data_IF_853409423547
#
_entry.id   IF_853409423547
#
_cell.length_a   1.000
_cell.length_b   1.000
_cell.length_c   1.000
_cell.angle_alpha   90.00
_cell.angle_beta   90.00
_cell.angle_gamma   90.00
#
_symmetry.space_group_name_H-M   'P 1'
#
loop_
_entity.id
_entity.type
_entity.pdbx_description
1 polymer ?
#
# COMPACT_ATOMS: atom_id res chain seq x y z
N UNK A 1 -16.99 -5.54 5.78
CA UNK A 1 -16.01 -5.33 7.15
C UNK A 1 -15.03 -5.96 7.56
N UNK A 2 -13.46 -6.54 7.62
CA UNK A 2 -12.87 -7.82 8.09
C UNK A 2 -11.69 -6.24 9.01
N UNK A 3 -11.20 -6.70 9.90
CA UNK A 3 -10.58 -6.57 10.34
C UNK A 3 -9.06 -7.00 10.30
N UNK A 4 -8.03 -6.52 10.74
CA UNK A 4 -6.65 -6.95 10.02
C UNK A 4 -5.21 -6.20 10.90
N UNK A 5 -4.36 -7.25 10.88
CA UNK A 5 -3.48 -6.43 12.12
C UNK A 5 -1.94 -6.88 11.37
N UNK A 6 -0.87 -6.28 11.34
CA UNK A 6 0.45 -6.78 10.82
C UNK A 6 1.21 -6.18 12.23
N UNK A 7 2.44 -6.91 12.57
CA UNK A 7 3.86 -6.63 13.04
C UNK A 7 4.43 -6.32 12.17
N UNK A 8 5.17 -5.12 12.49
CA UNK A 8 6.88 -5.08 11.93
C UNK A 8 7.61 -6.11 12.21
N UNK A 9 8.53 -6.95 11.45
CA UNK A 9 9.63 -7.47 11.45
C UNK A 9 10.73 -6.89 11.91
N UNK A 10 10.92 -5.09 11.75
CA UNK A 10 12.15 -4.13 11.63
C UNK A 10 12.30 -3.22 12.79
N UNK A 11 11.10 -3.97 13.85
CA UNK A 11 11.30 -3.37 15.03
C UNK A 11 9.84 -3.93 15.95
N UNK A 12 9.31 -2.88 16.69
CA UNK A 12 8.25 -2.92 17.41
C UNK A 12 7.19 -1.57 16.84
N UNK A 13 6.56 -2.52 15.99
CA UNK A 13 5.25 -1.75 15.12
C UNK A 13 4.24 -2.74 15.19
N UNK A 14 3.29 -1.68 14.94
CA UNK A 14 1.92 -2.59 14.89
C UNK A 14 0.79 -2.00 14.58
N UNK A 15 0.21 -2.39 13.05
CA UNK A 15 -0.77 -2.15 12.09
C UNK A 15 -2.20 -2.47 12.53
N UNK A 16 -3.18 -1.84 13.12
CA UNK A 16 -4.49 -2.43 12.75
C UNK A 16 -5.40 -1.72 11.78
N UNK A 17 -6.12 -2.10 11.00
CA UNK A 17 -6.67 -2.44 9.33
C UNK A 17 -8.24 -2.26 9.66
N UNK A 18 -9.36 -1.75 9.41
CA UNK A 18 -10.59 -2.02 8.92
C UNK A 18 -10.75 -1.74 7.20
N UNK A 19 -10.75 -2.69 6.71
CA UNK A 19 -11.09 -3.16 5.48
C UNK A 19 -12.29 -3.93 5.17
N UNK A 20 -13.00 -3.00 4.34
CA UNK A 20 -14.70 -2.79 3.70
C UNK A 20 -14.65 -2.65 2.19
N UNK A 21 -15.33 -3.80 1.90
CA UNK A 21 -15.49 -4.07 0.51
C UNK A 21 -16.92 -3.76 0.17
N UNK A 22 -17.21 -2.72 -0.81
CA UNK A 22 -18.38 -2.53 -1.18
C UNK A 22 -19.05 -2.90 -2.93
N UNK A 23 -20.08 -2.93 -3.38
CA UNK A 23 -20.12 -2.89 -4.79
C UNK A 23 -19.81 -1.69 -5.77
N UNK A 24 -19.32 -0.74 -5.40
CA UNK A 24 -18.65 0.32 -5.68
C UNK A 24 -16.99 0.17 -5.35
N UNK A 25 -16.74 -0.47 -4.99
CA UNK A 25 -15.36 -0.68 -4.57
C UNK A 25 -15.09 -1.07 -3.28
N UNK A 26 -13.44 -0.06 -2.68
CA UNK A 26 -13.07 -0.59 -1.61
C UNK A 26 -12.44 0.35 -0.61
N UNK A 27 -12.46 0.21 0.72
CA UNK A 27 -12.22 1.00 1.60
C UNK A 27 -11.70 0.97 2.69
N UNK A 28 -10.46 1.41 3.42
CA UNK A 28 -9.78 1.44 4.22
C UNK A 28 -9.74 2.77 5.27
N UNK A 29 -9.20 1.96 6.67
CA UNK A 29 -9.07 2.90 7.87
C UNK A 29 -8.07 2.40 8.67
N UNK A 30 -6.91 2.96 8.43
CA UNK A 30 -5.72 1.91 9.67
C UNK A 30 -5.38 3.09 10.19
N UNK A 31 -5.04 2.40 11.36
CA UNK A 31 -3.82 3.11 12.07
C UNK A 31 -2.38 2.47 12.57
N UNK A 32 -1.35 3.20 12.78
CA UNK A 32 0.05 1.84 12.71
C UNK A 32 0.61 3.09 13.83
N UNK A 33 1.35 2.15 14.42
CA UNK A 33 2.13 2.79 15.95
C UNK A 33 3.60 1.91 15.21
N UNK A 34 4.18 2.55 14.87
CA UNK A 34 5.80 2.35 14.24
C UNK A 34 7.08 3.00 14.17
N UNK A 35 7.66 2.73 13.89
CA UNK A 35 9.45 3.40 13.78
C UNK A 35 10.14 3.66 12.07
N UNK A 36 10.65 4.73 12.02
CA UNK A 36 11.79 4.94 10.47
C UNK A 36 12.69 5.09 10.87
N UNK A 37 13.87 4.54 10.30
CA UNK A 37 15.07 5.32 10.90
C UNK A 37 15.38 6.04 12.12
N UNK A 38 14.96 5.03 13.15
CA UNK A 38 15.04 5.23 14.60
C UNK A 38 14.28 6.57 15.14
N UNK A 39 13.37 6.75 14.01
CA UNK A 39 12.42 7.74 14.89
C UNK A 39 10.72 6.87 15.07
N UNK A 40 9.91 7.53 15.81
CA UNK A 40 8.99 6.60 16.10
C UNK A 40 7.65 7.28 15.41
N UNK A 41 6.57 6.88 15.36
CA UNK A 41 5.39 7.71 14.73
C UNK A 41 4.30 7.16 14.65
N UNK A 42 2.83 7.69 14.82
CA UNK A 42 1.56 7.22 14.79
C UNK A 42 1.09 7.39 13.70
N UNK A 43 0.60 6.84 12.86
CA UNK A 43 0.05 6.99 11.60
C UNK A 43 -1.37 6.70 11.77
N UNK A 44 -2.25 7.83 11.16
CA UNK A 44 -3.98 7.24 10.92
C UNK A 44 -4.03 7.82 9.11
N UNK A 45 -4.61 6.39 8.42
CA UNK A 45 -4.54 6.74 7.23
C UNK A 45 -5.99 6.28 6.98
N UNK A 46 -6.81 7.06 5.29
CA UNK A 46 -7.53 6.45 4.84
C UNK A 46 -7.23 6.11 3.33
N UNK A 47 -7.57 5.08 2.74
CA UNK A 47 -7.65 4.94 0.95
C UNK A 47 -9.05 4.30 0.66
N UNK A 48 -9.03 4.86 -0.34
CA UNK A 48 -10.54 4.27 -1.00
C UNK A 48 -10.50 3.96 -2.55
N UNK A 49 -10.35 2.94 -3.29
CA UNK A 49 -10.24 2.37 -4.94
C UNK A 49 -11.82 2.21 -5.06
N UNK A 50 -12.01 1.95 -6.66
CA UNK A 50 -13.01 1.70 -7.28
C UNK A 50 -12.78 0.03 -7.41
N UNK A 51 -13.94 -0.83 -7.95
CA UNK A 51 -14.39 -1.47 -7.63
C UNK A 51 -13.32 -2.38 -9.02
N UNK A 52 -12.27 -1.44 -9.80
CA UNK A 52 -10.91 -2.08 -10.50
C UNK A 52 -9.76 -1.93 -9.92
N UNK A 53 -9.72 -1.76 -8.79
CA UNK A 53 -8.95 -1.53 -7.09
C UNK A 53 -8.12 -0.43 -8.04
N UNK A 54 -8.43 0.75 -8.56
CA UNK A 54 -7.65 1.86 -8.84
C UNK A 54 -7.35 2.72 -7.63
N UNK A 55 -6.96 3.49 -7.22
CA UNK A 55 -6.62 4.13 -6.38
C UNK A 55 -7.53 5.54 -6.66
N UNK A 56 -8.57 5.88 -5.49
CA UNK A 56 -9.23 7.28 -5.71
C UNK A 56 -9.16 8.11 -5.06
N UNK A 57 -8.76 7.82 -3.46
CA UNK A 57 -8.66 8.51 -2.36
C UNK A 57 -7.60 8.34 -1.31
N UNK A 58 -6.57 9.05 -0.96
CA UNK A 58 -5.75 8.51 0.04
C UNK A 58 -5.29 9.87 1.00
N UNK A 59 -5.62 9.66 2.46
CA UNK A 59 -5.93 10.43 3.73
C UNK A 59 -4.64 9.92 4.59
N UNK A 60 -3.66 10.20 4.76
CA UNK A 60 -2.61 10.35 5.91
C UNK A 60 -2.32 11.54 7.09
N UNK A 61 -2.09 11.00 8.36
CA UNK A 61 -2.04 11.78 9.23
C UNK A 61 -1.03 11.44 9.99
N UNK A 62 0.43 11.81 10.51
CA UNK A 62 1.19 11.94 11.36
C UNK A 62 0.39 12.50 12.65
N UNK A 63 -0.08 11.54 13.81
CA UNK A 63 -0.02 11.87 15.20
C UNK A 63 1.01 13.31 15.56
N UNK A 64 1.01 14.58 15.27
CA UNK A 64 1.45 15.65 15.63
C UNK A 64 2.41 16.57 14.84
N UNK A 65 2.29 15.75 13.70
CA UNK A 65 2.93 15.73 12.62
C UNK A 65 2.04 16.73 11.30
N UNK A 66 2.35 16.60 10.08
CA UNK A 66 1.66 16.70 8.74
C UNK A 66 0.74 15.55 8.60
N UNK A 67 -0.16 16.50 7.38
CA UNK A 67 -1.23 15.37 6.50
C UNK A 67 -1.08 15.53 5.51
N UNK A 68 -1.52 14.70 4.78
CA UNK A 68 -1.56 14.32 3.36
C UNK A 68 -2.96 14.09 2.97
N UNK A 69 -3.38 14.80 1.48
CA UNK A 69 -4.39 14.50 0.87
C UNK A 69 -4.47 14.54 -0.29
N UNK A 70 -4.78 13.20 -0.61
CA UNK A 70 -4.81 13.10 -2.61
C UNK A 70 -6.16 12.42 -3.01
N UNK A 71 -6.25 12.79 -4.63
CA UNK A 71 -7.06 12.73 -4.82
C UNK A 71 -6.99 12.29 -6.40
N UNK A 72 -7.33 10.97 -6.73
CA UNK A 72 -7.31 10.26 -7.71
C UNK A 72 -8.16 10.48 -8.46
N UNK A 73 -7.79 10.00 -10.17
CA UNK A 73 -8.87 10.20 -11.15
C UNK A 73 -9.09 8.53 -11.64
N UNK A 74 -8.23 7.78 -11.17
CA UNK A 74 -8.18 5.92 -11.57
C UNK A 74 -7.43 6.07 -13.09
N UNK A 75 -7.42 7.16 -13.55
CA UNK A 75 -6.17 7.71 -14.98
C UNK A 75 -4.85 7.69 -14.99
N UNK A 76 -4.77 7.93 -13.94
CA UNK A 76 -3.02 8.50 -13.67
C UNK A 76 -3.00 9.98 -12.98
N UNK A 77 -4.01 10.69 -13.19
CA UNK A 77 -4.16 12.30 -12.58
C UNK A 77 -4.25 12.46 -11.53
N UNK A 78 -3.62 13.26 -10.61
CA UNK A 78 -3.44 13.16 -9.04
C UNK A 78 -3.71 14.75 -8.57
N UNK A 79 -4.26 15.05 -7.52
CA UNK A 79 -4.41 16.60 -6.66
C UNK A 79 -4.83 16.29 -5.53
N UNK A 80 -3.45 17.10 -4.77
CA UNK A 80 -3.91 17.62 -3.13
C UNK A 80 -5.23 17.99 -2.91
N UNK A 81 -5.00 17.84 -1.47
CA UNK A 81 -6.49 18.04 -0.85
C UNK A 81 -6.98 19.59 -1.07
N UNK A 82 -6.01 20.08 -1.46
CA UNK A 82 -6.14 21.78 -1.88
C UNK A 82 -6.49 22.08 -3.60
N UNK A 83 -7.00 20.64 -4.64
CA UNK A 83 -7.26 20.41 -6.14
C UNK A 83 -5.88 21.14 -6.53
N UNK A 84 -4.47 21.15 -6.29
CA UNK A 84 -3.40 21.17 -6.76
C UNK A 84 -2.92 20.10 -7.69
N UNK A 85 -2.59 20.17 -9.01
CA UNK A 85 -2.67 19.23 -9.85
C UNK A 85 -1.21 18.47 -9.27
N UNK A 86 -0.92 17.05 -8.96
CA UNK A 86 0.53 16.49 -8.92
C UNK A 86 1.36 15.63 -9.91
N UNK A 87 2.16 16.58 -10.96
CA UNK A 87 2.41 16.27 -12.33
C UNK A 87 3.58 15.43 -11.77
N UNK A 88 4.37 15.38 -10.71
CA UNK A 88 5.35 14.73 -10.30
C UNK A 88 5.07 13.19 -10.03
N UNK A 89 3.59 12.65 -9.98
CA UNK A 89 2.85 11.26 -10.09
C UNK A 89 2.31 10.63 -11.03
N UNK A 90 2.35 12.01 -11.99
CA UNK A 90 1.47 11.97 -13.69
C UNK A 90 1.90 10.47 -14.13
N UNK A 91 0.44 9.80 -13.98
CA UNK A 91 0.11 8.17 -14.70
C UNK A 91 0.82 6.71 -13.66
N UNK A 92 1.00 7.81 -12.14
CA UNK A 92 0.94 6.56 -11.51
C UNK A 92 -0.92 6.22 -10.82
N UNK A 93 -1.01 4.43 -10.83
CA UNK A 93 -2.64 4.12 -10.57
C UNK A 93 -2.76 4.05 -9.01
N UNK A 94 -1.73 3.19 -8.78
CA UNK A 94 -1.69 2.77 -7.06
C UNK A 94 -0.80 3.90 -6.42
N UNK A 95 -1.11 3.58 -5.28
CA UNK A 95 0.20 4.14 -3.91
C UNK A 95 0.90 3.71 -3.21
N UNK A 96 1.83 3.67 -2.92
CA UNK A 96 2.36 2.55 -1.82
C UNK A 96 2.66 3.20 -0.52
N UNK A 97 2.23 3.18 0.55
CA UNK A 97 2.36 3.43 2.15
C UNK A 97 3.60 3.02 2.52
N UNK A 98 4.55 3.63 2.84
CA UNK A 98 6.08 2.97 3.25
C UNK A 98 5.72 2.07 4.90
N UNK A 99 4.60 2.26 4.99
CA UNK A 99 4.16 1.97 6.39
C UNK A 99 3.80 0.34 6.73
N UNK A 100 3.04 0.36 5.26
CA UNK A 100 1.89 -1.13 5.49
C UNK A 100 2.05 -1.61 4.46
N UNK A 101 1.72 -3.16 4.63
CA UNK A 101 2.01 -4.06 3.52
C UNK A 101 0.63 -3.86 2.85
N UNK A 102 0.07 -3.30 3.21
CA UNK A 102 -1.75 -3.20 2.81
C UNK A 102 -1.82 -2.91 1.07
N UNK A 103 -0.89 -1.20 0.75
CA UNK A 103 -0.68 -1.01 -0.29
C UNK A 103 -0.09 -2.08 -1.84
N UNK A 104 0.31 -2.98 -1.20
CA UNK A 104 0.66 -4.22 -2.09
C UNK A 104 -0.47 -4.48 -2.85
N UNK A 105 -1.70 -4.87 -1.98
CA UNK A 105 -3.06 -5.41 -2.33
C UNK A 105 -3.52 -5.10 -3.95
N UNK A 106 -3.18 -3.52 -3.74
CA UNK A 106 -3.68 -2.91 -4.51
C UNK A 106 -3.49 -3.05 -6.28
N UNK A 107 -1.68 -2.81 -6.36
CA UNK A 107 -1.48 -3.87 -8.12
C UNK A 107 -1.43 -5.16 -8.08
N UNK A 108 -1.85 -5.90 -7.28
CA UNK A 108 -1.81 -7.37 -6.89
C UNK A 108 -3.19 -7.66 -7.43
N UNK A 109 -4.32 -7.04 -7.04
CA UNK A 109 -6.12 -7.14 -7.86
C UNK A 109 -5.99 -6.26 -8.84
N UNK A 110 -5.27 -5.33 -8.86
CA UNK A 110 -5.60 -4.36 -10.43
C UNK A 110 -5.20 -4.97 -11.73
N UNK A 111 -3.98 -5.74 -11.44
CA UNK A 111 -3.08 -6.05 -12.46
C UNK A 111 -4.08 -7.34 -13.34
N UNK A 112 -4.41 -8.12 -12.40
CA UNK A 112 -4.67 -9.57 -12.68
C UNK A 112 -4.02 -10.56 -13.37
N UNK A 113 -2.79 -10.15 -12.91
CA UNK A 113 -1.72 -11.27 -13.09
C UNK A 113 -2.09 -12.83 -13.78
N UNK A 114 -1.61 -13.18 -14.73
CA UNK A 114 -1.74 -14.73 -14.71
C UNK A 114 -0.12 -15.06 -13.92
N UNK A 115 -0.24 -16.50 -13.68
CA UNK A 115 0.96 -16.94 -13.50
C UNK A 115 2.24 -16.87 -14.03
N UNK A 116 3.23 -16.55 -13.51
CA UNK A 116 4.24 -16.31 -14.18
C UNK A 116 4.67 -14.86 -14.94
N UNK A 117 3.76 -14.71 -15.17
CA UNK A 117 3.64 -13.12 -15.36
C UNK A 117 4.18 -11.50 -14.76
N UNK A 118 4.91 -11.02 -15.68
CA UNK A 118 5.59 -9.85 -14.70
C UNK A 118 5.07 -8.57 -15.24
N UNK A 119 4.67 -7.18 -14.06
CA UNK A 119 4.58 -6.16 -14.93
C UNK A 119 5.16 -5.05 -13.94
N UNK A 120 6.11 -4.28 -14.70
CA UNK A 120 6.66 -2.91 -14.14
C UNK A 120 5.47 -2.30 -14.15
N UNK A 121 5.41 -1.52 -13.09
CA UNK A 121 4.39 -0.07 -12.55
C UNK A 121 4.71 0.58 -12.18
N UNK A 122 4.56 1.73 -12.24
CA UNK A 122 5.17 3.35 -11.68
C UNK A 122 4.22 3.82 -10.27
N UNK A 123 4.68 3.82 -9.24
CA UNK A 123 3.79 4.19 -8.38
C UNK A 123 3.53 5.59 -7.22
N UNK A 124 2.97 6.45 -7.04
CA UNK A 124 3.21 7.26 -5.90
C UNK A 124 3.65 6.87 -4.73
N UNK A 125 4.66 6.74 -4.08
CA UNK A 125 5.06 6.37 -3.52
C UNK A 125 5.27 7.29 -2.25
N UNK A 126 4.69 6.84 -0.87
CA UNK A 126 4.85 7.97 0.40
C UNK A 126 5.38 7.37 1.17
N UNK A 127 6.28 8.42 1.25
CA UNK A 127 7.06 8.13 2.77
C UNK A 127 6.59 8.71 4.06
N UNK A 128 7.10 7.65 5.01
CA UNK A 128 6.60 8.08 6.65
C UNK A 128 8.13 8.08 7.47
N UNK A 129 7.99 9.33 8.73
CA UNK A 129 6.49 9.72 8.54
C UNK A 129 6.50 11.23 7.83
N UNK A 130 7.29 11.56 6.92
CA UNK A 130 7.75 13.10 6.37
C UNK A 130 6.44 12.83 5.38
N UNK A 131 5.53 11.97 5.17
CA UNK A 131 4.79 12.46 3.54
C UNK A 131 4.95 12.95 2.94
N UNK A 132 6.24 12.64 2.05
CA UNK A 132 6.63 13.27 0.65
C UNK A 132 6.33 11.65 -0.38
N UNK A 133 5.51 12.40 -1.23
CA UNK A 133 5.31 11.82 -2.45
C UNK A 133 6.18 11.73 -3.49
N UNK A 134 6.51 11.00 -3.77
CA UNK A 134 7.72 10.43 -5.02
C UNK A 134 7.24 9.65 -6.21
N UNK A 135 7.33 9.64 -7.61
CA UNK A 135 7.00 8.57 -7.87
C UNK A 135 8.23 7.27 -8.38
N UNK A 136 7.97 6.59 -8.39
CA UNK A 136 8.86 5.40 -8.08
C UNK A 136 8.52 3.90 -8.79
N UNK A 137 9.21 3.46 -9.30
CA UNK A 137 9.40 2.18 -10.53
C UNK A 137 9.40 1.09 -8.96
N UNK A 138 8.28 0.05 -9.68
CA UNK A 138 8.09 -1.38 -9.21
C UNK A 138 7.75 -2.16 -10.59
N UNK A 139 7.87 -3.51 -9.85
CA UNK A 139 7.20 -5.20 -10.19
C UNK A 139 6.86 -5.53 -9.40
N UNK A 140 5.71 -6.39 -10.12
CA UNK A 140 4.79 -7.44 -9.57
C UNK A 140 5.42 -8.45 -10.15
N UNK A 141 5.35 -9.53 -9.44
CA UNK A 141 5.10 -10.94 -10.83
C UNK A 141 4.39 -12.14 -10.05
N UNK A 142 3.55 -12.79 -10.20
CA UNK A 142 2.61 -14.04 -10.15
C UNK A 142 3.27 -15.00 -10.05
N UNK A 143 3.86 -15.66 -8.72
CA UNK A 143 4.67 -17.14 -8.77
C UNK A 143 3.09 -18.03 -8.62
N UNK A 144 2.18 -17.71 -7.58
CA UNK A 144 1.42 -18.81 -7.67
C UNK A 144 -0.48 -18.02 -7.57
N UNK A 145 -1.03 -17.92 -8.18
CA UNK A 145 -1.84 -16.84 -8.34
C UNK A 145 -3.01 -17.60 -7.25
N UNK A 146 -3.44 -16.16 -6.71
CA UNK A 146 -3.79 -15.44 -5.37
C UNK A 146 -3.36 -16.33 -4.21
N UNK A 147 -1.61 -16.77 -4.07
CA UNK A 147 -1.26 -17.02 -3.00
C UNK A 147 -0.04 -16.37 -2.99
N UNK A 148 0.89 -16.01 -4.29
CA UNK A 148 2.08 -15.89 -3.87
C UNK A 148 2.60 -14.84 -5.27
N UNK A 149 2.99 -13.51 -4.60
CA UNK A 149 3.66 -12.50 -5.41
C UNK A 149 5.07 -12.28 -5.12
N UNK A 150 5.78 -12.09 -6.52
CA UNK A 150 6.90 -11.32 -5.59
C UNK A 150 6.93 -9.94 -6.13
N UNK A 151 7.05 -8.95 -5.11
CA UNK A 151 7.20 -7.84 -5.27
C UNK A 151 9.12 -7.19 -5.82
N UNK A 152 9.48 -6.35 -6.55
CA UNK A 152 10.59 -5.53 -6.74
C UNK A 152 10.61 -4.68 -6.25
N UNK A 153 11.36 -3.47 -5.81
CA UNK A 153 11.57 -2.30 -5.79
C UNK A 153 12.71 -1.52 -6.67
N UNK A 154 12.61 -1.75 -7.40
CA UNK A 154 13.60 -1.58 -8.59
C UNK A 154 14.77 -0.61 -8.36
N UNK A 155 14.23 0.34 -7.53
CA UNK A 155 14.73 1.92 -6.99
C UNK A 155 16.09 1.75 -6.02
N UNK A 156 15.41 0.80 -5.14
CA UNK A 156 16.10 0.27 -3.81
C UNK A 156 17.13 -1.47 -4.42
N UNK A 157 16.87 -1.95 -5.25
CA UNK A 157 17.57 -3.37 -5.68
C UNK A 157 17.11 -4.45 -4.38
N UNK A 158 15.46 -4.24 -4.12
CA UNK A 158 14.83 -5.13 -3.23
C UNK A 158 13.94 -5.97 -3.91
N UNK A 159 13.95 -7.48 -3.92
CA UNK A 159 12.71 -7.70 -3.81
C UNK A 159 12.44 -8.80 -2.82
N UNK A 160 10.86 -9.39 -3.00
CA UNK A 160 10.52 -10.52 -2.06
C UNK A 160 9.52 -11.34 -2.12
N UNK A 161 9.23 -12.20 -1.79
CA UNK A 161 7.90 -13.02 -2.24
C UNK A 161 6.88 -12.78 -0.85
N UNK A 162 5.62 -12.64 -1.74
CA UNK A 162 5.01 -12.29 -0.82
C UNK A 162 3.83 -13.58 -0.60
N UNK A 163 3.04 -14.08 0.32
CA UNK A 163 1.80 -14.27 0.56
C UNK A 163 1.04 -13.41 0.92
N UNK A 164 -0.22 -13.77 0.12
CA UNK A 164 -1.51 -12.91 -0.07
C UNK A 164 -2.74 -14.02 0.63
N UNK A 165 -3.51 -13.61 0.99
CA UNK A 165 -5.25 -14.12 1.16
C UNK A 165 -5.92 -14.58 -0.07
N UNK A 166 -7.11 -15.04 -0.13
CA UNK A 166 -8.27 -14.51 -1.63
C UNK A 166 -8.26 -13.34 -2.37
N UNK A 167 -8.54 -11.99 -0.73
CA UNK A 167 -8.82 -10.98 -1.25
C UNK A 167 -7.49 -10.08 -1.74
N UNK A 168 -6.15 -11.32 -1.85
CA UNK A 168 -4.99 -9.97 -1.90
C UNK A 168 -4.45 -9.79 -1.09
N UNK A 169 -4.86 -9.66 0.35
CA UNK A 169 -4.07 -8.88 1.52
C UNK A 169 -2.90 -9.87 1.83
N UNK A 170 -1.76 -9.32 2.31
CA UNK A 170 -0.98 -9.89 2.32
C UNK A 170 -0.52 -10.41 3.78
N UNK A 171 -0.09 -11.94 3.68
CA UNK A 171 -0.14 -12.34 5.14
C UNK A 171 1.23 -12.53 5.66
N UNK A 172 2.27 -12.88 4.54
CA UNK A 172 3.55 -12.40 5.37
C UNK A 172 4.23 -11.87 4.07
N UNK A 173 4.90 -11.02 4.26
CA UNK A 173 6.36 -10.21 3.50
C UNK A 173 7.38 -10.21 4.48
N UNK A 174 8.27 -11.56 4.07
CA UNK A 174 9.40 -11.60 4.87
C UNK A 174 10.45 -10.31 4.98
N UNK A 175 10.97 -10.33 6.47
CA UNK A 175 11.86 -9.48 6.60
C UNK A 175 11.18 -7.80 7.37
N UNK A 176 9.84 -7.67 6.26
CA UNK A 176 9.11 -6.26 6.74
C UNK A 176 7.64 -6.50 7.74
N UNK A 177 6.84 -8.02 7.33
CA UNK A 177 5.80 -7.36 8.02
C UNK A 177 4.98 -8.82 8.26
N UNK A 178 4.37 -9.44 9.37
CA UNK A 178 3.39 -10.47 9.28
C UNK A 178 2.06 -10.10 10.04
N UNK A 179 0.68 -10.77 9.53
CA UNK A 179 0.17 -10.98 9.51
C UNK A 179 -0.14 -11.34 10.80
N UNK A 180 -1.42 -10.86 12.14
CA UNK A 180 -1.52 -11.66 13.32
C UNK A 180 -3.04 -11.65 13.00
N UNK A 181 -2.74 -12.85 14.13
CA UNK A 181 -2.01 -13.70 15.12
C UNK A 181 -1.57 -14.44 13.98
N UNK A 182 -0.52 -14.67 14.12
CA UNK A 182 0.49 -15.64 13.62
C UNK A 182 0.20 -17.01 13.42
N UNK A 183 -0.30 -17.68 12.44
CA UNK A 183 -0.78 -18.95 12.42
C UNK A 183 0.21 -19.91 13.62
N UNK A 184 -0.01 -20.83 14.51
CA UNK A 184 0.65 -21.59 15.31
C UNK A 184 1.57 -22.66 14.48
#
# INVERSE_FOLDING_TARGET
MRELRWASEEGEGIEHLAFDAHEDGFAVESVVVGQRYGKPYGLHYKVRCDAQWRTRYAWLKIVGGGELELHGDGAGHWHDGHGLALSAIEGCIDIDIAATPFTNTLPIRRLQLAEGERQPISVAYISTPDLQVTRVEQAYSCIELHREYRYEGIFRNFAADMKVDEDGLVIDYPTLFTRLPRER
#
